data_IF_048986732449
#
_entry.id   IF_048986732449
#
_cell.length_a   1.000
_cell.length_b   1.000
_cell.length_c   1.000
_cell.angle_alpha   90.00
_cell.angle_beta   90.00
_cell.angle_gamma   90.00
#
_symmetry.space_group_name_H-M   'P 1'
#
loop_
_entity.id
_entity.type
_entity.pdbx_description
1 polymer ?
#
# COMPACT_ATOMS: atom_id res chain seq x y z
N UNK A 1 23.04 -18.05 3.97
CA UNK A 1 24.03 -16.81 3.68
C UNK A 1 23.62 -16.01 4.83
N UNK A 2 23.90 -14.90 4.89
CA UNK A 2 23.65 -13.82 6.12
C UNK A 2 22.42 -12.66 5.17
N UNK A 3 20.84 -12.39 5.19
CA UNK A 3 19.90 -11.68 5.28
C UNK A 3 20.65 -10.38 4.87
N UNK A 4 21.98 -10.23 5.08
CA UNK A 4 21.91 -7.98 5.62
C UNK A 4 22.86 -8.06 4.39
N UNK A 5 23.39 -8.88 3.98
CA UNK A 5 24.21 -8.30 2.28
C UNK A 5 23.66 -8.23 1.20
N UNK A 6 22.81 -9.31 1.17
CA UNK A 6 22.09 -9.45 -0.45
C UNK A 6 20.85 -8.23 -0.31
N UNK A 7 20.16 -7.63 0.88
CA UNK A 7 19.17 -7.02 1.40
C UNK A 7 19.80 -5.45 1.08
N UNK A 8 21.35 -5.32 1.39
CA UNK A 8 21.75 -4.07 1.37
C UNK A 8 22.53 -3.93 -0.18
N UNK A 9 22.48 -5.16 -1.48
CA UNK A 9 23.06 -4.82 -2.36
C UNK A 9 21.78 -4.34 -3.21
N UNK A 10 20.57 -5.46 -2.93
CA UNK A 10 19.14 -4.88 -3.11
C UNK A 10 18.73 -3.67 -3.20
N UNK A 11 18.67 -3.07 -1.81
CA UNK A 11 18.57 -1.67 -1.88
C UNK A 11 19.48 -0.85 -2.26
N UNK A 12 20.68 -1.01 -2.47
CA UNK A 12 21.31 -0.26 -3.42
C UNK A 12 20.85 -0.28 -4.95
N UNK A 13 20.46 -1.23 -5.75
CA UNK A 13 19.76 -1.26 -6.79
C UNK A 13 17.80 -0.52 -6.87
N UNK A 14 17.63 -0.58 -5.88
CA UNK A 14 16.39 -0.07 -6.05
C UNK A 14 16.75 1.34 -5.87
N UNK A 15 17.81 1.82 -5.02
CA UNK A 15 17.90 3.59 -5.30
C UNK A 15 18.31 3.67 -6.54
N UNK A 16 18.68 2.88 -7.50
CA UNK A 16 19.18 3.31 -9.11
C UNK A 16 18.03 3.60 -9.69
N UNK A 17 16.62 2.60 -9.14
CA UNK A 17 15.35 2.50 -10.01
C UNK A 17 14.34 3.86 -9.56
N UNK A 18 14.94 3.89 -8.13
CA UNK A 18 13.58 5.04 -7.42
C UNK A 18 14.70 6.13 -7.06
N UNK A 19 14.63 7.04 -7.24
CA UNK A 19 15.69 8.19 -6.71
C UNK A 19 14.97 8.56 -5.57
N UNK A 20 16.60 9.23 -4.91
CA UNK A 20 16.18 9.73 -3.80
C UNK A 20 15.25 10.89 -3.32
N UNK A 21 13.96 10.49 -2.55
CA UNK A 21 13.00 11.60 -2.57
C UNK A 21 12.86 12.37 -0.90
N UNK A 22 12.44 13.34 -1.32
CA UNK A 22 12.35 14.22 0.35
C UNK A 22 11.03 13.78 0.77
N UNK A 23 10.74 13.75 2.06
CA UNK A 23 9.64 13.89 2.76
C UNK A 23 9.75 15.23 3.09
N UNK A 24 8.07 15.73 2.99
CA UNK A 24 7.60 17.38 3.46
C UNK A 24 6.57 16.62 3.68
N UNK A 25 6.48 17.11 5.21
CA UNK A 25 5.14 17.36 6.09
C UNK A 25 5.03 18.91 6.61
N UNK A 26 3.05 18.54 6.08
CA UNK A 26 2.46 20.04 6.27
C UNK A 26 2.52 20.36 7.86
N UNK A 27 2.53 19.08 9.02
CA UNK A 27 2.97 19.34 10.29
C UNK A 27 3.92 18.48 11.15
N UNK A 28 4.65 18.78 12.07
CA UNK A 28 5.49 18.07 12.43
C UNK A 28 4.93 16.61 12.44
N UNK A 29 5.72 15.29 12.38
CA UNK A 29 5.36 14.40 12.54
C UNK A 29 5.30 13.99 13.90
N UNK A 30 3.69 13.29 14.65
CA UNK A 30 4.24 12.40 15.85
C UNK A 30 4.85 11.73 16.12
N UNK A 31 5.28 11.64 17.30
CA UNK A 31 6.39 10.67 18.35
C UNK A 31 4.90 9.57 18.48
N UNK A 32 4.13 9.16 18.76
CA UNK A 32 3.08 8.36 18.97
C UNK A 32 2.70 7.24 17.51
N UNK A 33 2.89 6.40 17.61
CA UNK A 33 2.22 5.29 16.58
C UNK A 33 1.16 5.86 15.83
N UNK A 34 1.04 6.11 14.69
CA UNK A 34 0.42 6.16 13.62
C UNK A 34 0.01 5.49 12.27
N UNK A 35 -1.12 5.74 11.66
CA UNK A 35 -1.23 5.15 9.71
C UNK A 35 -1.07 5.77 8.96
N UNK A 36 -0.17 5.56 8.17
CA UNK A 36 0.42 6.25 6.68
C UNK A 36 -0.31 5.73 5.30
N UNK A 37 -1.68 6.93 5.19
CA UNK A 37 -2.11 6.17 4.25
C UNK A 37 -1.87 6.82 2.86
N UNK A 38 -1.30 6.12 1.61
CA UNK A 38 -0.76 6.25 0.73
C UNK A 38 -0.97 6.05 -0.43
N UNK A 39 -0.64 6.79 -1.59
CA UNK A 39 -1.56 6.55 -3.00
C UNK A 39 -0.31 4.94 -3.53
N UNK A 40 -0.73 4.40 -4.27
CA UNK A 40 0.08 3.53 -4.62
C UNK A 40 1.03 3.52 -5.62
N UNK A 41 0.27 4.08 -6.77
CA UNK A 41 1.09 4.16 -8.41
C UNK A 41 2.07 3.39 -8.80
N UNK A 42 1.15 2.24 -8.67
CA UNK A 42 2.33 1.39 -8.81
C UNK A 42 2.93 0.55 -8.09
N UNK A 43 4.20 0.21 -8.48
CA UNK A 43 5.34 -0.15 -7.66
C UNK A 43 6.15 1.01 -6.99
N UNK A 44 5.48 2.20 -7.02
CA UNK A 44 6.27 3.54 -6.93
C UNK A 44 6.46 3.54 -5.85
N UNK A 45 5.21 3.56 -5.18
CA UNK A 45 4.34 4.19 -4.01
C UNK A 45 5.53 3.45 -2.58
N UNK A 46 4.96 2.36 -2.76
CA UNK A 46 5.64 1.49 -1.72
C UNK A 46 6.74 1.41 -2.00
N UNK A 47 7.75 1.50 -2.86
CA UNK A 47 9.31 1.85 -3.14
C UNK A 47 9.71 2.66 -2.28
N UNK A 48 8.89 3.70 -3.04
CA UNK A 48 9.72 4.98 -2.44
C UNK A 48 9.06 5.11 -0.71
N UNK A 49 8.42 4.60 0.01
CA UNK A 49 7.57 4.80 1.56
C UNK A 49 9.19 3.80 2.11
N UNK A 50 8.97 2.56 1.46
CA UNK A 50 10.43 1.31 2.35
C UNK A 50 11.57 2.15 1.64
N UNK A 51 11.93 2.97 1.02
CA UNK A 51 13.14 3.33 1.26
C UNK A 51 13.76 4.96 1.76
N UNK A 52 12.70 5.56 1.82
CA UNK A 52 12.86 6.83 2.36
C UNK A 52 12.33 7.42 3.30
N UNK A 53 11.14 6.96 3.75
CA UNK A 53 10.63 6.87 4.81
C UNK A 53 10.95 6.25 5.75
N UNK A 54 11.77 7.20 6.79
CA UNK A 54 12.65 6.93 7.81
C UNK A 54 12.38 6.41 9.23
N UNK A 55 10.71 6.88 9.99
CA UNK A 55 10.04 6.25 10.59
C UNK A 55 9.73 4.75 10.64
N UNK A 56 10.25 4.09 11.95
CA UNK A 56 10.14 2.77 12.13
C UNK A 56 8.43 2.32 11.81
N UNK A 57 8.09 2.13 10.88
CA UNK A 57 6.93 1.30 10.20
C UNK A 57 6.80 -0.32 9.53
N UNK A 58 5.71 -1.06 10.05
CA UNK A 58 5.49 -1.98 9.19
C UNK A 58 4.32 -1.61 8.13
N UNK A 59 4.51 -2.19 6.55
CA UNK A 59 3.70 -2.02 5.67
C UNK A 59 3.01 -2.98 5.40
N UNK A 60 1.57 -3.10 5.16
CA UNK A 60 0.64 -3.90 4.45
C UNK A 60 0.77 -4.48 3.27
N UNK A 61 0.98 -5.35 3.13
CA UNK A 61 1.39 -5.93 1.94
C UNK A 61 0.23 -7.27 1.47
N UNK A 62 0.01 -7.21 0.09
CA UNK A 62 -0.83 -8.35 -0.09
C UNK A 62 -0.45 -9.80 -0.01
N UNK A 63 -0.95 -10.53 1.09
CA UNK A 63 -0.26 -12.06 1.23
C UNK A 63 -0.09 -12.84 0.37
N UNK A 64 -1.02 -12.76 -1.21
CA UNK A 64 -0.23 -13.82 -1.63
C UNK A 64 0.93 -13.60 -2.69
N UNK A 65 1.37 -12.35 -2.81
CA UNK A 65 2.89 -11.66 -2.93
C UNK A 65 4.22 -12.77 -2.10
N UNK A 66 3.82 -12.96 -0.70
CA UNK A 66 4.37 -13.34 -0.05
C UNK A 66 4.62 -15.14 0.34
N UNK A 67 3.62 -15.37 -0.22
CA UNK A 67 3.08 -17.15 -0.27
C UNK A 67 4.04 -17.57 -1.53
N UNK A 68 4.91 -18.86 -1.34
CA UNK A 68 5.72 -19.59 -1.96
C UNK A 68 5.16 -19.80 -3.25
N UNK A 69 3.78 -20.60 -3.33
CA UNK A 69 2.93 -21.28 -4.30
C UNK A 69 2.36 -20.19 -4.96
N UNK A 70 1.76 -19.42 -4.40
CA UNK A 70 0.86 -18.02 -4.54
C UNK A 70 1.69 -16.84 -5.80
N UNK A 71 2.57 -16.34 -5.23
CA UNK A 71 3.24 -15.43 -5.64
C UNK A 71 3.90 -15.61 -7.10
N UNK A 72 3.84 -16.69 -7.25
CA UNK A 72 4.51 -16.46 -9.14
C UNK A 72 2.89 -16.25 -9.98
N UNK A 73 1.86 -16.93 -9.86
CA UNK A 73 0.69 -16.19 -10.25
C UNK A 73 -0.14 -15.11 -10.06
N UNK A 74 0.38 -15.00 -8.74
CA UNK A 74 -0.09 -13.67 -8.31
C UNK A 74 1.13 -12.23 -9.40
N UNK A 75 2.27 -12.76 -9.53
CA UNK A 75 3.24 -12.18 -10.11
C UNK A 75 2.51 -11.76 -12.01
N UNK A 76 2.42 -12.95 -12.36
CA UNK A 76 2.25 -12.93 -13.38
C UNK A 76 0.70 -12.64 -13.91
N UNK A 77 -0.41 -12.45 -13.02
CA UNK A 77 -1.79 -11.84 -13.42
C UNK A 77 -1.57 -10.58 -13.51
N UNK A 78 -0.36 -9.88 -12.33
CA UNK A 78 -0.56 -8.12 -11.80
C UNK A 78 0.24 -7.70 -12.56
N UNK A 79 1.49 -8.35 -13.00
CA UNK A 79 2.82 -7.43 -13.71
C UNK A 79 2.59 -7.91 -15.14
N UNK A 80 2.32 -9.09 -15.39
CA UNK A 80 2.50 -9.15 -16.95
C UNK A 80 1.09 -10.29 -17.75
N UNK A 81 0.36 -9.82 -17.08
CA UNK A 81 -1.48 -10.56 -17.58
C UNK A 81 -1.39 -9.74 -19.52
N UNK A 82 -1.21 -8.28 -19.42
CA UNK A 82 -1.39 -7.69 -20.84
C UNK A 82 -0.46 -8.29 -21.56
N UNK A 83 0.66 -8.31 -21.18
CA UNK A 83 1.92 -9.16 -22.03
C UNK A 83 1.66 -10.57 -22.33
N UNK A 84 0.89 -10.84 -21.40
CA UNK A 84 0.71 -12.76 -21.98
C UNK A 84 -0.07 -12.97 -22.55
N UNK A 85 -0.45 -12.31 -23.85
CA UNK A 85 -1.30 -12.94 -24.74
C UNK A 85 -0.46 -13.62 -25.73
N UNK A 86 1.18 -13.03 -25.86
CA UNK A 86 1.79 -13.88 -27.22
C UNK A 86 2.56 -14.89 -26.93
N UNK A 87 2.96 -14.69 -26.18
CA UNK A 87 3.92 -15.86 -25.12
C UNK A 87 4.00 -15.91 -23.71
N UNK A 88 2.64 -17.09 -23.73
CA UNK A 88 1.97 -17.12 -22.18
C UNK A 88 2.85 -17.90 -20.60
N UNK A 89 3.96 -19.20 -21.62
CA UNK A 89 4.35 -20.08 -21.37
C UNK A 89 6.01 -19.09 -20.55
N UNK A 90 6.20 -18.09 -21.78
CA UNK A 90 7.59 -17.39 -21.48
C UNK A 90 7.40 -16.22 -19.77
N UNK A 91 6.37 -15.95 -20.11
CA UNK A 91 5.55 -14.90 -18.41
C UNK A 91 5.61 -15.37 -17.70
N UNK A 92 5.37 -16.67 -17.95
CA UNK A 92 4.95 -18.00 -16.48
C UNK A 92 5.99 -18.10 -16.19
N UNK A 93 7.02 -18.30 -16.60
CA UNK A 93 8.15 -18.71 -16.16
C UNK A 93 9.05 -17.97 -15.77
N UNK A 94 8.72 -16.62 -16.31
CA UNK A 94 9.83 -15.04 -15.99
C UNK A 94 9.00 -14.73 -14.51
N UNK A 95 7.76 -14.83 -14.19
CA UNK A 95 6.66 -14.38 -12.85
C UNK A 95 7.82 -15.78 -11.59
N UNK A 96 7.96 -16.70 -12.17
CA UNK A 96 8.31 -17.53 -10.80
C UNK A 96 10.13 -16.72 -10.78
N UNK A 97 10.57 -16.49 -11.62
CA UNK A 97 12.20 -15.71 -11.63
C UNK A 97 11.68 -14.49 -10.52
N UNK A 98 11.04 -13.56 -11.16
CA UNK A 98 10.32 -12.43 -10.43
C UNK A 98 9.84 -12.55 -8.70
N UNK A 99 9.46 -13.99 -8.64
CA UNK A 99 8.94 -13.98 -7.38
C UNK A 99 9.56 -14.25 -6.36
N UNK A 100 10.69 -15.40 -7.26
CA UNK A 100 11.52 -15.76 -6.03
C UNK A 100 12.52 -14.64 -5.74
N UNK A 101 12.87 -13.53 -6.48
CA UNK A 101 13.30 -12.71 -6.34
C UNK A 101 12.94 -11.37 -5.29
N UNK A 102 12.28 -11.05 -5.76
CA UNK A 102 11.15 -10.38 -4.98
C UNK A 102 10.72 -10.52 -3.54
N UNK A 103 10.18 -11.35 -3.68
CA UNK A 103 9.52 -12.40 -2.29
C UNK A 103 10.90 -11.93 -0.79
N UNK A 104 12.16 -12.15 -0.88
CA UNK A 104 12.79 -12.24 0.03
C UNK A 104 13.17 -10.85 0.13
N UNK A 105 13.02 -9.43 -0.88
CA UNK A 105 12.89 -8.49 -0.61
C UNK A 105 11.83 -7.62 0.24
N UNK A 106 10.85 -8.62 -0.23
CA UNK A 106 9.45 -7.82 0.58
C UNK A 106 9.17 -8.16 2.16
N UNK A 107 10.06 -9.63 1.90
CA UNK A 107 10.44 -10.13 3.48
C UNK A 107 11.10 -9.05 4.59
N UNK A 108 12.09 -8.73 3.69
CA UNK A 108 12.98 -7.84 4.74
C UNK A 108 12.85 -6.44 5.40
N UNK A 109 11.59 -6.21 5.27
CA UNK A 109 10.59 -4.84 5.88
C UNK A 109 9.64 -5.56 6.66
N UNK A 110 9.54 -6.72 6.64
CA UNK A 110 9.07 -7.25 7.98
C UNK A 110 7.37 -6.82 8.00
N UNK A 111 6.83 -7.36 6.58
CA UNK A 111 5.43 -6.72 6.08
C UNK A 111 4.37 -7.33 6.92
N UNK A 112 3.30 -6.75 7.03
CA UNK A 112 2.10 -7.47 7.66
C UNK A 112 1.12 -7.83 5.81
N UNK A 113 0.75 -9.31 6.59
CA UNK A 113 0.22 -9.37 5.10
C UNK A 113 -1.24 -9.50 5.18
N UNK A 114 -2.03 -8.82 4.08
CA UNK A 114 -3.35 -8.81 3.74
C UNK A 114 -4.01 -9.54 3.14
N UNK A 115 -4.78 -10.30 3.13
CA UNK A 115 -5.97 -11.10 3.14
C UNK A 115 -7.25 -10.53 3.39
N UNK A 116 -8.22 -10.77 2.21
CA UNK A 116 -9.69 -11.00 1.72
C UNK A 116 -10.31 -11.75 2.37
N UNK A 117 -10.06 -12.02 3.73
CA UNK A 117 -10.87 -13.62 3.93
C UNK A 117 -10.78 -13.41 5.43
N UNK A 118 -11.04 -14.45 6.02
CA UNK A 118 -10.96 -14.75 7.69
C UNK A 118 -9.65 -14.49 7.98
N UNK A 119 -8.30 -14.48 6.89
CA UNK A 119 -7.13 -14.00 8.04
C UNK A 119 -6.85 -12.37 8.17
N UNK A 120 -7.91 -11.91 7.56
CA UNK A 120 -7.74 -10.95 8.19
C UNK A 120 -7.62 -10.14 9.71
N UNK A 121 -8.66 -11.10 9.98
CA UNK A 121 -8.37 -11.32 11.73
C UNK A 121 -7.00 -11.13 12.43
N UNK A 122 -5.74 -12.01 11.66
CA UNK A 122 -4.97 -12.03 11.92
C UNK A 122 -3.67 -10.77 11.36
N UNK A 123 -4.27 -9.99 10.59
CA UNK A 123 -3.49 -8.81 10.00
C UNK A 123 -3.93 -7.43 10.78
N UNK A 124 -5.06 -7.42 11.42
CA UNK A 124 -5.49 -6.66 12.20
C UNK A 124 -4.86 -7.08 13.88
N UNK A 125 -4.32 -8.23 14.09
CA UNK A 125 -4.06 -8.28 15.38
C UNK A 125 -2.40 -8.11 15.49
N UNK A 126 -1.77 -8.42 14.42
CA UNK A 126 -0.29 -7.64 13.53
C UNK A 126 -0.21 -6.34 13.93
N UNK A 127 -1.11 -5.70 13.07
CA UNK A 127 -1.39 -4.41 13.15
C UNK A 127 -1.18 -3.53 14.26
N UNK A 128 -2.22 -4.48 15.06
CA UNK A 128 -2.32 -3.77 16.51
C UNK A 128 -0.73 -3.72 17.12
N UNK A 129 -0.34 -5.22 17.28
CA UNK A 129 1.29 -5.45 17.82
C UNK A 129 1.72 -4.61 17.37
N UNK A 130 1.94 -4.02 16.01
CA UNK A 130 3.31 -3.11 15.54
C UNK A 130 2.76 -1.90 16.35
N UNK A 131 1.55 -1.12 16.12
CA UNK A 131 0.80 0.22 16.87
C UNK A 131 1.53 0.31 18.54
N UNK A 132 1.59 -1.19 19.30
CA UNK A 132 1.51 -1.34 20.45
C UNK A 132 3.06 -1.29 21.25
N UNK A 133 4.23 -1.69 19.62
CA UNK A 133 5.32 -1.18 19.96
C UNK A 133 6.02 -0.13 19.57
N UNK A 134 5.64 0.71 19.05
CA UNK A 134 5.34 2.36 19.04
C UNK A 134 6.11 2.71 17.31
N UNK A 135 5.86 1.38 16.61
CA UNK A 135 5.89 1.34 15.29
C UNK A 135 4.76 2.02 14.88
N UNK A 136 4.65 2.76 13.55
CA UNK A 136 3.71 2.63 12.63
C UNK A 136 3.57 2.25 11.71
N UNK A 137 2.12 2.03 10.74
CA UNK A 137 1.47 1.54 9.82
C UNK A 137 2.06 2.24 8.20
N UNK A 138 2.08 1.96 7.31
CA UNK A 138 1.95 2.31 6.08
C UNK A 138 0.98 1.68 5.25
N UNK A 139 -0.16 1.88 5.00
CA UNK A 139 -1.04 1.17 4.15
C UNK A 139 -1.52 2.39 2.85
N UNK A 140 -1.66 0.82 1.83
CA UNK A 140 -1.95 1.53 0.26
C UNK A 140 -3.41 1.07 0.14
N UNK A 141 -4.38 2.02 0.37
CA UNK A 141 -5.73 1.31 0.86
C UNK A 141 -6.51 1.60 -0.83
N UNK A 142 -5.76 2.01 -1.99
CA UNK A 142 -6.54 1.94 -3.44
C UNK A 142 -7.37 1.06 -3.81
N UNK A 143 -8.06 0.88 -4.03
CA UNK A 143 -8.93 -0.40 -4.72
C UNK A 143 -9.03 -0.49 -6.14
N UNK A 144 -9.01 -1.32 -7.46
CA UNK A 144 -8.85 -1.88 -8.62
C UNK A 144 -9.90 -1.26 -9.60
N UNK A 145 -10.59 -0.01 -8.68
CA UNK A 145 -11.37 0.95 -9.32
C UNK A 145 -11.17 1.78 -10.54
N UNK A 146 -11.54 2.49 -11.48
CA UNK A 146 -11.91 3.12 -13.11
C UNK A 146 -11.06 4.51 -11.98
N UNK A 147 -9.91 4.90 -12.36
CA UNK A 147 -8.77 5.97 -12.38
C UNK A 147 -9.90 7.37 -11.96
N UNK A 148 -9.93 8.58 -11.01
CA UNK A 148 -9.79 9.36 -10.57
C UNK A 148 -9.04 10.23 -11.14
N UNK A 149 -8.46 11.81 -10.80
CA UNK A 149 -7.29 12.34 -11.44
C UNK A 149 -6.00 11.49 -10.80
N UNK A 150 -5.88 11.67 -9.21
CA UNK A 150 -4.75 11.38 -8.64
C UNK A 150 -4.60 10.23 -7.95
N UNK A 151 -5.66 9.74 -7.50
CA UNK A 151 -6.56 8.66 -6.50
C UNK A 151 -7.01 7.60 -7.04
N UNK A 152 -7.32 6.48 -6.71
CA UNK A 152 -8.67 5.59 -6.83
C UNK A 152 -9.64 5.50 -5.66
N UNK A 153 -10.71 4.96 -5.55
CA UNK A 153 -11.12 4.53 -4.29
C UNK A 153 -11.09 3.97 -3.46
N UNK A 154 -10.92 3.75 -2.12
CA UNK A 154 -10.12 3.25 -1.13
C UNK A 154 -11.32 2.20 -1.13
N UNK A 155 -10.54 1.12 -0.15
CA UNK A 155 -10.61 0.00 0.91
C UNK A 155 -11.07 0.37 2.15
N UNK A 156 -12.42 0.68 2.48
CA UNK A 156 -12.59 1.32 3.81
C UNK A 156 -11.92 0.58 5.04
N UNK A 157 -11.24 -0.98 5.57
CA UNK A 157 -11.37 -1.58 6.29
C UNK A 157 -10.12 -1.08 7.19
N UNK A 158 -9.14 -0.55 6.55
CA UNK A 158 -7.99 0.17 7.56
C UNK A 158 -8.67 0.82 8.60
N UNK A 159 -10.23 1.84 8.41
CA UNK A 159 -10.33 2.65 9.31
C UNK A 159 -10.76 2.19 10.64
N UNK A 160 -11.06 0.61 10.53
CA UNK A 160 -11.31 0.07 11.82
C UNK A 160 -9.98 0.08 12.42
N UNK A 161 -8.68 -0.04 12.30
CA UNK A 161 -7.71 0.03 13.12
C UNK A 161 -7.88 1.39 14.14
N UNK A 162 -8.91 2.45 13.95
CA UNK A 162 -8.76 3.26 14.75
C UNK A 162 -9.78 2.70 16.30
N UNK A 163 -10.70 1.92 15.76
CA UNK A 163 -11.31 1.68 16.55
C UNK A 163 -10.81 0.47 18.02
N UNK A 164 -9.70 -0.53 16.37
CA UNK A 164 -8.66 -1.49 17.89
C UNK A 164 -7.98 -1.06 18.71
N UNK A 165 -7.25 0.15 18.20
CA UNK A 165 -6.75 1.02 18.83
C UNK A 165 -6.64 1.84 19.69
N UNK A 166 -7.86 2.26 19.85
CA UNK A 166 -8.40 2.96 20.77
C UNK A 166 -9.37 1.48 22.11
N UNK A 167 -9.98 0.68 21.86
CA UNK A 167 -10.11 -0.49 22.54
C UNK A 167 -8.89 -0.73 23.47
N UNK A 168 -7.81 -0.88 23.04
CA UNK A 168 -6.35 -1.73 23.53
C UNK A 168 -5.81 -0.24 24.51
N UNK A 169 -5.86 1.19 24.10
CA UNK A 169 -4.95 2.21 24.45
C UNK A 169 -5.68 3.42 25.42
N UNK A 170 -7.14 3.14 24.97
CA UNK A 170 -7.94 4.64 24.97
C UNK A 170 -7.57 5.62 24.92
N UNK A 171 -6.42 5.60 23.31
CA UNK A 171 -6.25 6.63 22.67
C UNK A 171 -6.75 6.73 21.39
N UNK A 172 -7.04 8.14 20.77
CA UNK A 172 -7.78 8.13 19.12
C UNK A 172 -6.25 7.84 18.17
N UNK A 173 -6.62 7.12 17.10
CA UNK A 173 -5.03 6.67 16.26
C UNK A 173 -5.47 7.83 15.27
N UNK A 174 -4.00 8.68 15.06
CA UNK A 174 -3.50 9.56 13.83
C UNK A 174 -3.51 8.67 12.53
N UNK A 175 -4.66 8.95 12.00
CA UNK A 175 -4.50 8.62 10.23
C UNK A 175 -3.46 9.83 9.55
N UNK A 176 -2.41 9.74 8.71
CA UNK A 176 -1.77 10.63 7.74
C UNK A 176 -2.22 10.36 6.19
N UNK A 177 -2.44 11.68 5.42
CA UNK A 177 -2.48 11.26 4.01
C UNK A 177 -1.52 11.23 3.34
N UNK A 178 -0.79 10.46 2.69
CA UNK A 178 0.29 10.85 1.74
C UNK A 178 0.67 10.43 0.39
N UNK A 179 1.04 11.37 0.09
CA UNK A 179 0.98 11.66 -1.54
C UNK A 179 2.45 11.56 -2.02
N UNK A 180 2.87 10.22 -3.14
CA UNK A 180 3.91 9.52 -2.98
C UNK A 180 4.27 10.42 -4.46
N UNK A 181 4.97 10.72 -5.51
CA UNK A 181 5.30 11.42 -6.15
C UNK A 181 6.82 10.89 -6.73
N UNK A 182 7.01 10.56 -8.02
CA UNK A 182 8.39 10.32 -8.65
C UNK A 182 9.22 11.32 -9.45
N UNK A 183 8.37 11.95 -10.09
CA UNK A 183 9.03 13.32 -11.20
C UNK A 183 9.62 14.31 -10.15
N UNK A 184 8.76 14.31 -9.27
CA UNK A 184 9.09 15.82 -8.26
C UNK A 184 10.13 14.80 -6.88
N UNK A 185 10.07 14.15 -6.80
CA UNK A 185 10.52 12.95 -6.28
C UNK A 185 10.58 12.98 -4.39
N UNK A 186 9.26 13.42 -4.46
CA UNK A 186 8.48 13.54 -3.14
C UNK A 186 7.64 13.13 -2.56
N UNK A 187 7.63 12.76 -1.28
CA UNK A 187 6.61 12.17 -0.47
C UNK A 187 6.08 13.26 0.48
N UNK A 188 4.79 13.37 0.32
CA UNK A 188 3.84 14.68 0.44
C UNK A 188 3.40 14.08 2.01
N UNK A 189 3.22 14.60 2.97
CA UNK A 189 2.86 14.03 4.08
C UNK A 189 1.90 15.26 4.62
N UNK A 190 0.46 14.92 4.72
CA UNK A 190 -0.54 16.13 4.81
C UNK A 190 -0.98 16.47 6.69
N UNK A 191 -1.72 16.64 6.93
CA UNK A 191 -2.30 16.41 8.22
C UNK A 191 -3.00 15.49 8.64
N UNK A 192 -3.07 15.08 10.33
CA UNK A 192 -3.50 13.73 10.72
C UNK A 192 -5.14 14.13 10.50
N UNK A 193 -5.66 13.04 10.30
CA UNK A 193 -7.08 12.96 10.84
C UNK A 193 -6.98 11.77 12.02
N UNK A 194 -8.15 12.29 13.01
CA UNK A 194 -7.82 11.24 13.84
C UNK A 194 -8.69 10.72 14.24
N UNK A 195 -8.80 9.08 14.20
CA UNK A 195 -10.51 8.64 14.97
C UNK A 195 -10.71 9.34 15.67
N UNK A 196 -12.22 9.11 15.60
CA UNK A 196 -13.26 9.93 16.52
C UNK A 196 -14.02 9.11 17.58
N UNK A 197 -13.28 8.20 18.78
CA UNK A 197 -14.72 7.16 19.45
C UNK A 197 -15.49 7.48 19.94
N UNK A 198 -15.91 8.99 19.96
CA UNK A 198 -17.43 9.06 20.29
C UNK A 198 -18.25 8.68 19.52
N UNK A 199 -17.89 8.65 18.08
CA UNK A 199 -18.76 8.28 16.77
C UNK A 199 -19.23 6.74 16.49
N UNK A 200 -20.16 6.34 15.44
CA UNK A 200 -20.15 5.28 15.60
C UNK A 200 -19.42 4.69 14.30
N UNK A 201 -18.87 3.27 14.85
CA UNK A 201 -17.96 3.24 14.00
C UNK A 201 -18.00 2.67 12.62
N UNK A 202 -19.43 3.00 11.82
CA UNK A 202 -19.27 2.81 10.55
C UNK A 202 -19.76 3.92 9.77
N UNK A 203 -19.78 5.22 10.76
CA UNK A 203 -19.80 6.44 10.14
C UNK A 203 -18.23 7.07 10.28
N UNK A 204 -17.69 6.36 11.54
CA UNK A 204 -16.05 6.87 11.09
C UNK A 204 -15.56 6.08 9.94
N UNK A 205 -16.01 4.87 9.54
CA UNK A 205 -15.13 4.30 8.16
C UNK A 205 -15.11 5.33 6.97
N UNK A 206 -16.47 5.87 6.46
CA UNK A 206 -16.76 6.47 5.60
C UNK A 206 -16.44 8.28 5.85
N UNK A 207 -16.11 8.35 7.18
CA UNK A 207 -15.77 10.11 7.09
C UNK A 207 -13.69 9.81 6.81
N UNK A 208 -13.40 9.47 7.25
CA UNK A 208 -11.65 8.69 7.49
C UNK A 208 -11.39 8.09 6.03
N UNK A 209 -12.21 7.49 5.42
CA UNK A 209 -11.75 7.27 3.83
C UNK A 209 -11.94 8.14 3.01
N UNK A 210 -12.94 8.99 3.04
CA UNK A 210 -13.40 10.39 2.02
C UNK A 210 -12.52 11.53 2.69
N UNK A 211 -12.24 11.77 3.62
CA UNK A 211 -10.89 12.85 4.09
C UNK A 211 -9.98 12.49 3.97
N UNK A 212 -9.08 10.92 4.04
CA UNK A 212 -7.72 10.62 3.78
C UNK A 212 -7.80 10.81 2.61
N UNK A 213 -8.48 10.21 1.37
CA UNK A 213 -8.68 10.29 0.02
C UNK A 213 -8.48 11.62 -0.42
N UNK A 214 -9.40 12.67 -0.25
CA UNK A 214 -9.74 14.06 -0.79
C UNK A 214 -8.52 14.72 -0.20
N UNK A 215 -7.99 14.80 1.04
CA UNK A 215 -6.49 15.26 1.77
C UNK A 215 -5.25 14.73 0.58
N UNK A 216 -5.65 13.56 0.20
CA UNK A 216 -4.42 13.08 -0.64
C UNK A 216 -4.09 14.04 -2.03
N UNK A 217 -5.72 14.08 -2.22
CA UNK A 217 -5.95 14.14 -3.88
C UNK A 217 -5.56 15.86 -3.93
N UNK A 218 -5.62 16.16 -2.82
CA UNK A 218 -5.26 17.43 -2.24
C UNK A 218 -3.47 17.69 -2.27
N UNK A 219 -3.39 17.10 -1.62
CA UNK A 219 -1.64 16.85 -1.98
C UNK A 219 -0.86 16.88 -3.15
N UNK A 220 -1.32 16.16 -4.25
CA UNK A 220 -1.30 16.07 -5.33
C UNK A 220 -1.59 17.27 -6.37
N UNK A 221 -2.02 18.07 -5.97
CA UNK A 221 -2.96 19.53 -6.61
C UNK A 221 -2.01 20.49 -6.58
N UNK A 222 -1.41 20.16 -5.37
CA UNK A 222 -0.13 21.35 -4.47
C UNK A 222 1.30 21.24 -5.45
N UNK A 223 1.43 20.05 -5.90
CA UNK A 223 2.87 19.50 -6.68
C UNK A 223 2.96 20.32 -7.94
N UNK A 224 4.17 20.75 -8.36
CA UNK A 224 3.83 20.58 -9.79
C UNK A 224 3.40 19.48 -10.90
N UNK A 225 3.05 20.76 -12.21
CA UNK A 225 2.68 19.57 -13.17
C UNK A 225 2.98 18.13 -13.21
N UNK A 226 2.29 17.13 -13.06
CA UNK A 226 2.87 15.45 -13.47
C UNK A 226 1.72 14.76 -13.52
N UNK A 227 2.00 13.61 -14.52
CA UNK A 227 0.83 12.83 -15.04
C UNK A 227 0.71 11.84 -13.58
N UNK A 228 -0.39 11.43 -13.05
CA UNK A 228 -0.07 10.47 -11.98
C UNK A 228 -0.37 9.12 -12.91
N UNK A 229 0.66 8.50 -11.69
CA UNK A 229 0.70 7.00 -12.13
C UNK A 229 -0.26 6.33 -11.31
N UNK A 230 -1.37 5.16 -12.41
CA UNK A 230 -2.42 4.06 -12.17
C UNK A 230 -1.97 3.33 -11.01
N UNK A 231 -3.12 3.20 -10.40
CA UNK A 231 -2.44 2.12 -9.41
C UNK A 231 -2.30 0.66 -9.92
N UNK A 232 -3.45 0.08 -10.97
CA UNK A 232 -2.94 -1.10 -12.12
C UNK A 232 -2.68 -0.75 -13.02
N UNK A 233 -2.16 -0.93 -14.09
CA UNK A 233 -1.58 -0.89 -15.42
C UNK A 233 -3.29 -0.70 -16.29
N UNK A 234 -2.95 0.52 -17.34
CA UNK A 234 -4.71 0.79 -18.36
C UNK A 234 -5.44 -0.46 -18.63
N UNK A 235 -4.08 -1.71 -19.11
CA UNK A 235 -4.63 -3.04 -19.88
C UNK A 235 -5.83 -3.81 -18.49
N UNK A 236 -5.09 -3.36 -17.57
CA UNK A 236 -6.43 -4.11 -16.53
C UNK A 236 -7.57 -3.37 -16.41
N UNK A 237 -7.42 -1.78 -16.43
CA UNK A 237 -9.07 -1.12 -16.49
C UNK A 237 -9.46 -1.88 -17.65
N UNK A 238 -9.13 -1.83 -19.07
CA UNK A 238 -9.74 -2.34 -19.85
C UNK A 238 -10.01 -3.93 -20.28
N UNK A 239 -9.93 -4.58 -19.76
CA UNK A 239 -10.15 -5.83 -19.07
C UNK A 239 -10.99 -6.14 -17.65
N UNK A 240 -11.26 -5.41 -16.98
CA UNK A 240 -11.64 -5.69 -15.45
C UNK A 240 -12.97 -4.43 -15.48
N UNK A 241 -13.13 -3.54 -16.41
CA UNK A 241 -14.19 -2.71 -16.33
C UNK A 241 -15.18 -3.11 -15.24
N UNK A 242 -15.95 -4.55 -14.68
CA UNK A 242 -16.93 -4.90 -14.36
C UNK A 242 -16.64 -5.02 -13.17
N UNK A 243 -15.55 -4.86 -12.48
CA UNK A 243 -14.24 -4.30 -11.03
C UNK A 243 -15.45 -2.95 -10.26
N UNK A 244 -15.65 -2.23 -11.38
CA UNK A 244 -16.40 -1.16 -10.52
C UNK A 244 -17.39 -1.19 -9.46
N UNK A 245 -18.07 -2.40 -10.07
CA UNK A 245 -19.36 -2.67 -9.31
C UNK A 245 -18.74 -3.78 -7.84
N UNK A 246 -18.11 -4.23 -8.02
CA UNK A 246 -17.57 -5.36 -7.48
C UNK A 246 -15.81 -4.98 -7.04
N UNK A 247 -15.25 -4.24 -6.43
CA UNK A 247 -13.68 -4.46 -6.32
C UNK A 247 -12.80 -5.57 -5.62
N UNK A 248 -13.95 -6.75 -4.40
CA UNK A 248 -13.82 -8.01 -4.10
C UNK A 248 -13.66 -9.08 -5.10
N UNK A 249 -14.12 -8.63 -6.01
CA UNK A 249 -13.99 -10.05 -7.55
C UNK A 249 -12.84 -10.02 -8.02
N UNK A 250 -11.86 -8.62 -8.04
CA UNK A 250 -10.28 -8.82 -8.02
C UNK A 250 -9.29 -9.50 -7.28
N UNK A 251 -9.79 -9.56 -6.13
CA UNK A 251 -9.05 -10.96 -5.05
C UNK A 251 -9.33 -12.34 -5.08
N UNK A 252 -11.01 -12.72 -6.07
CA UNK A 252 -11.19 -13.65 -6.17
C UNK A 252 -10.66 -14.58 -7.00
N UNK A 253 -10.18 -13.74 -8.31
CA UNK A 253 -9.07 -14.14 -9.66
C UNK A 253 -7.67 -15.21 -8.98
N UNK A 254 -7.04 -14.64 -7.68
CA UNK A 254 -5.75 -15.12 -6.99
C UNK A 254 -6.52 -16.25 -6.46
N UNK A 255 -7.62 -16.32 -5.93
CA UNK A 255 -8.02 -17.86 -4.64
C UNK A 255 -8.26 -19.03 -5.66
N UNK A 256 -7.93 -18.84 -7.72
CA UNK A 256 -8.56 -20.13 -8.67
C UNK A 256 -6.80 -20.43 -8.90
#
# INVERSE_FOLDING_TARGET
MKPKFFSRVLKKVATLIFPKSKVVSKTPLTDEPAVYLCNHSGAIGPSMMTLYFKKPHKTWIIGYVLDKEKAPNFIFNDFFFGRSKKCKRFWRFLSKIVAKLLRPLLEYGNPIPVYHDRRMIETFRLSLDTLLEGKDLVVFPECPTRYSEFVNSFYTGFADMGRTYYAATGKDLAFYPVYVEKKNRVISVGEPVFYDHTKPPHAQRDFLTEKIRDAIDGLARELPEHKPVPFLPKVWYDYYGEYENDPASYWRTFDK
#
